data_IF_484574850093
#
_entry.id   IF_484574850093
#
_cell.length_a   1.000
_cell.length_b   1.000
_cell.length_c   1.000
_cell.angle_alpha   90.00
_cell.angle_beta   90.00
_cell.angle_gamma   90.00
#
_symmetry.space_group_name_H-M   'P 1'
#
loop_
_entity.id
_entity.type
_entity.pdbx_description
1 polymer ?
#
# COMPACT_ATOMS: atom_id res chain seq x y z
N UNK A 1 0.12 14.49 -24.80
CA UNK A 1 0.48 14.18 -23.16
C UNK A 1 -1.59 14.41 -23.32
N UNK A 2 -2.24 13.85 -23.11
CA UNK A 2 -4.14 14.03 -22.44
C UNK A 2 -4.45 15.15 -21.09
N UNK A 3 -3.42 14.71 -19.89
CA UNK A 3 -3.37 15.98 -18.85
C UNK A 3 -2.97 17.33 -19.32
N UNK A 4 -2.37 17.58 -19.94
CA UNK A 4 -1.53 19.17 -20.41
C UNK A 4 -2.48 19.55 -21.10
N UNK A 5 -3.57 18.64 -22.21
CA UNK A 5 -4.69 19.70 -22.32
C UNK A 5 -5.96 19.61 -21.98
N UNK A 6 -5.96 19.58 -20.59
CA UNK A 6 -7.41 19.42 -19.82
C UNK A 6 -7.17 21.35 -19.14
N UNK A 7 -8.35 21.91 -19.47
CA UNK A 7 -8.75 23.01 -18.73
C UNK A 7 -8.25 22.81 -17.13
N UNK A 8 -8.40 23.69 -16.37
CA UNK A 8 -7.64 24.00 -14.70
C UNK A 8 -9.12 23.16 -14.17
N UNK A 9 -10.60 23.63 -14.50
CA UNK A 9 -11.47 23.29 -13.92
C UNK A 9 -11.52 21.45 -13.96
N UNK A 10 -11.12 20.66 -15.06
CA UNK A 10 -11.25 19.73 -15.33
C UNK A 10 -9.91 18.93 -14.49
N UNK A 11 -8.81 19.45 -14.71
CA UNK A 11 -7.81 19.13 -13.51
C UNK A 11 -7.91 18.86 -12.40
N UNK A 12 -8.91 20.08 -12.00
CA UNK A 12 -9.30 20.07 -10.47
C UNK A 12 -10.39 18.51 -10.20
N UNK A 13 -11.13 18.60 -10.83
CA UNK A 13 -12.15 17.59 -10.49
C UNK A 13 -11.54 15.92 -10.54
N UNK A 14 -10.74 15.79 -11.68
CA UNK A 14 -9.99 14.73 -12.01
C UNK A 14 -9.26 14.70 -10.47
N UNK A 15 -8.67 15.58 -10.19
CA UNK A 15 -7.78 15.11 -8.79
C UNK A 15 -8.60 15.18 -7.76
N UNK A 16 -9.72 15.46 -7.47
CA UNK A 16 -10.70 15.63 -6.78
C UNK A 16 -11.47 14.12 -6.62
N UNK A 17 -11.74 13.48 -7.76
CA UNK A 17 -12.24 12.32 -7.94
C UNK A 17 -11.41 11.02 -7.65
N UNK A 18 -10.29 11.44 -8.11
CA UNK A 18 -8.96 10.57 -7.47
C UNK A 18 -8.63 10.20 -6.16
N UNK A 19 -8.51 10.95 -5.54
CA UNK A 19 -9.00 11.70 -4.06
C UNK A 19 -10.03 10.60 -3.51
N UNK A 20 -11.42 11.13 -3.75
CA UNK A 20 -12.21 10.02 -3.16
C UNK A 20 -12.05 8.59 -3.75
N UNK A 21 -12.04 8.20 -5.24
CA UNK A 21 -11.66 6.59 -5.58
C UNK A 21 -10.33 6.48 -4.78
N UNK A 22 -9.64 6.60 -4.17
CA UNK A 22 -8.64 6.07 -3.42
C UNK A 22 -9.05 5.84 -2.20
N UNK A 23 -9.87 6.70 -1.17
CA UNK A 23 -11.02 6.60 -0.12
C UNK A 23 -11.26 5.46 -0.57
N UNK A 24 -12.39 5.16 -1.61
CA UNK A 24 -13.29 4.31 -1.51
C UNK A 24 -12.68 3.35 -1.65
N UNK A 25 -11.40 2.80 -2.93
CA UNK A 25 -10.86 1.85 -3.11
C UNK A 25 -10.27 1.40 -1.65
N UNK A 26 -9.75 1.88 -0.83
CA UNK A 26 -9.16 1.58 0.48
C UNK A 26 -10.35 0.76 1.34
N UNK A 27 -11.41 0.92 1.13
CA UNK A 27 -12.74 0.88 2.38
C UNK A 27 -12.85 -0.73 1.22
N UNK A 28 -13.07 -0.35 0.46
CA UNK A 28 -13.90 -1.79 -0.79
C UNK A 28 -12.70 -3.14 -0.79
N UNK A 29 -11.20 -2.51 -0.53
CA UNK A 29 -10.06 -3.58 -0.45
C UNK A 29 -10.13 -4.23 0.71
N UNK A 30 -10.09 -3.88 1.78
CA UNK A 30 -10.01 -3.97 3.78
C UNK A 30 -11.39 -5.12 3.42
N UNK A 31 -12.30 -4.76 2.97
CA UNK A 31 -13.62 -5.83 2.85
C UNK A 31 -13.43 -6.42 2.33
N UNK A 32 -12.81 -6.55 1.33
CA UNK A 32 -12.75 -7.82 -0.24
C UNK A 32 -11.50 -8.60 0.94
N UNK A 33 -10.19 -8.34 1.46
CA UNK A 33 -9.92 -8.94 2.54
C UNK A 33 -10.33 -10.00 3.23
N UNK A 34 -11.04 -9.04 4.07
CA UNK A 34 -11.75 -10.05 5.55
C UNK A 34 -12.79 -11.06 4.82
N UNK A 35 -13.67 -10.29 3.92
CA UNK A 35 -14.24 -11.99 2.92
C UNK A 35 -13.66 -12.45 2.33
N UNK A 36 -12.84 -12.58 1.96
CA UNK A 36 -11.77 -13.35 1.00
C UNK A 36 -11.02 -14.24 1.95
N UNK A 37 -10.81 -14.13 3.00
CA UNK A 37 -10.33 -14.96 4.41
C UNK A 37 -11.42 -15.63 5.24
N UNK A 38 -12.78 -15.07 5.44
CA UNK A 38 -13.63 -16.10 6.18
C UNK A 38 -13.85 -16.81 4.27
N UNK A 39 -14.17 -16.40 3.40
CA UNK A 39 -14.08 -18.06 2.31
C UNK A 39 -13.28 -19.14 2.34
N UNK A 40 -11.82 -18.35 2.16
CA UNK A 40 -10.95 -19.38 2.61
C UNK A 40 -10.73 -20.29 3.22
N UNK A 41 -11.08 -19.88 4.71
CA UNK A 41 -11.04 -21.05 6.07
C UNK A 41 -12.25 -21.62 5.89
N UNK A 42 -13.41 -21.15 4.99
CA UNK A 42 -14.83 -22.33 4.89
C UNK A 42 -14.48 -23.01 4.11
N UNK A 43 -13.73 -22.88 2.70
CA UNK A 43 -12.99 -23.75 1.79
C UNK A 43 -12.04 -24.87 2.94
N UNK A 44 -11.56 -24.50 3.81
CA UNK A 44 -10.66 -25.41 4.66
C UNK A 44 -9.41 -24.71 4.50
N UNK A 45 -8.91 -24.02 4.17
CA UNK A 45 -7.66 -23.41 4.04
C UNK A 45 -6.39 -22.95 5.56
N UNK A 46 -6.40 -23.46 6.03
CA UNK A 46 -5.30 -23.22 7.22
C UNK A 46 -4.28 -21.75 6.94
N UNK A 47 -5.00 -20.59 7.98
CA UNK A 47 -4.43 -19.49 7.80
C UNK A 47 -3.34 -19.34 9.17
N UNK A 48 -2.53 -19.39 8.52
CA UNK A 48 -1.17 -19.30 10.13
C UNK A 48 -0.72 -17.84 10.46
N UNK A 49 -0.72 -17.30 11.46
CA UNK A 49 -0.02 -16.39 12.24
C UNK A 49 1.59 -16.57 12.49
N UNK A 50 2.72 -15.53 11.43
CA UNK A 50 4.04 -16.08 11.84
C UNK A 50 4.47 -14.79 12.44
N UNK A 51 5.75 -14.75 13.16
CA UNK A 51 6.42 -13.69 13.72
C UNK A 51 7.35 -12.87 12.31
N UNK A 52 6.99 -11.65 12.12
CA UNK A 52 7.58 -11.39 10.72
C UNK A 52 9.13 -10.59 11.26
N UNK A 53 9.13 -10.37 12.50
CA UNK A 53 10.94 -10.06 12.82
C UNK A 53 11.79 -11.10 11.76
N UNK A 54 11.81 -12.34 11.92
CA UNK A 54 13.25 -12.74 11.17
C UNK A 54 12.74 -12.51 9.52
N UNK A 55 11.73 -12.49 9.13
CA UNK A 55 11.43 -12.25 7.68
C UNK A 55 12.39 -10.83 7.20
N UNK A 56 11.73 -10.06 8.29
CA UNK A 56 12.23 -8.53 8.10
C UNK A 56 13.69 -8.47 8.39
N UNK A 57 14.40 -8.75 8.87
CA UNK A 57 16.00 -8.94 9.01
C UNK A 57 16.45 -9.78 8.10
N UNK A 58 15.70 -10.69 7.01
CA UNK A 58 16.20 -11.46 6.18
C UNK A 58 16.01 -10.33 4.62
N UNK A 59 15.48 -9.16 4.80
CA UNK A 59 14.95 -8.83 3.82
C UNK A 59 16.02 -7.29 4.05
N UNK A 60 16.78 -7.19 4.90
CA UNK A 60 17.76 -5.82 5.31
C UNK A 60 18.33 -4.83 3.73
N UNK A 61 19.23 -6.49 3.34
CA UNK A 61 19.82 -5.81 2.18
C UNK A 61 19.03 -5.23 0.62
N UNK A 62 17.67 -4.93 0.94
CA UNK A 62 16.94 -3.90 -0.02
C UNK A 62 16.58 -2.83 0.76
N UNK A 63 16.38 -2.93 2.02
CA UNK A 63 16.33 -1.35 3.00
C UNK A 63 18.37 -0.92 3.02
N UNK A 64 18.86 -1.48 2.45
CA UNK A 64 20.39 -0.74 2.13
C UNK A 64 21.05 -1.00 1.00
N UNK A 65 20.13 -1.02 0.24
CA UNK A 65 20.41 -0.96 -1.26
C UNK A 65 19.77 0.39 -1.87
N UNK A 66 18.00 0.66 -1.04
CA UNK A 66 17.52 1.85 -1.52
C UNK A 66 17.88 3.03 -0.53
N UNK A 67 18.70 2.54 0.65
CA UNK A 67 19.12 3.71 1.73
C UNK A 67 20.44 4.24 0.79
N UNK A 68 21.19 3.76 -0.10
CA UNK A 68 22.09 4.69 -0.85
C UNK A 68 21.45 5.17 -1.89
N UNK A 69 20.19 5.09 -2.41
CA UNK A 69 19.79 5.89 -3.38
C UNK A 69 18.46 7.37 -2.70
N UNK A 70 18.20 6.57 -2.29
CA UNK A 70 16.69 8.20 -1.56
C UNK A 70 16.88 7.38 0.28
N UNK A 71 18.37 7.82 0.50
CA UNK A 71 18.23 7.87 1.79
C UNK A 71 17.20 8.68 3.16
N UNK A 72 17.16 9.84 2.43
CA UNK A 72 15.52 11.29 3.46
C UNK A 72 14.58 9.57 3.24
N UNK A 73 14.20 9.43 1.96
CA UNK A 73 12.79 8.52 1.90
C UNK A 73 12.88 6.90 2.56
N UNK A 74 14.26 6.42 2.17
CA UNK A 74 13.98 5.21 2.79
C UNK A 74 13.88 5.24 4.83
N UNK A 75 14.48 6.61 5.42
CA UNK A 75 15.12 6.59 6.76
C UNK A 75 13.09 7.05 7.11
N UNK A 76 12.56 7.87 6.63
CA UNK A 76 11.08 8.28 6.73
C UNK A 76 10.47 7.40 6.62
N UNK A 77 10.34 6.32 5.53
CA UNK A 77 9.31 5.01 5.67
C UNK A 77 9.47 3.92 6.81
N UNK A 78 10.70 4.10 6.86
CA UNK A 78 10.84 2.60 7.87
C UNK A 78 10.61 3.47 9.29
N UNK A 79 10.88 4.36 9.57
CA UNK A 79 10.41 5.59 11.64
C UNK A 79 8.68 5.42 11.08
N UNK A 80 8.45 5.83 9.85
CA UNK A 80 7.07 5.73 9.74
C UNK A 80 6.09 3.93 10.13
N UNK A 81 6.86 3.40 9.58
CA UNK A 81 6.61 1.46 9.76
C UNK A 81 6.90 1.17 11.06
N UNK A 82 7.99 1.30 12.05
CA UNK A 82 7.78 1.13 13.22
C UNK A 82 6.72 1.73 14.61
N UNK A 83 5.58 2.95 13.71
CA UNK A 83 4.39 3.13 14.86
C UNK A 83 4.03 2.68 15.04
#
# INVERSE_FOLDING_TARGET
MVWAGLSDDDKKALKEAAIEAGKLNRELSVKADTELREKMTAAGVAINEVDQAPFAEKTKSVYDKWSKEYPDLVKLITTEAAK
#
